data_IF_119526708387
#
_entry.id   IF_119526708387
#
_cell.length_a   1.000
_cell.length_b   1.000
_cell.length_c   1.000
_cell.angle_alpha   90.00
_cell.angle_beta   90.00
_cell.angle_gamma   90.00
#
_symmetry.space_group_name_H-M   'P 1'
#
loop_
_entity.id
_entity.type
_entity.pdbx_description
1 polymer ?
#
# COMPACT_ATOMS: atom_id res chain seq x y z
N UNK A 1 -16.65 -6.04 -15.03
CA UNK A 1 -16.53 -4.41 -14.26
C UNK A 1 -14.99 -4.31 -13.62
N UNK A 2 -14.71 -2.94 -14.22
CA UNK A 2 -13.06 -2.97 -13.60
C UNK A 2 -13.01 -1.95 -12.38
N UNK A 3 -12.76 -2.76 -11.23
CA UNK A 3 -12.79 -2.07 -9.75
C UNK A 3 -11.81 -1.54 -9.76
N UNK A 4 -11.61 -0.41 -8.41
CA UNK A 4 -10.52 -0.11 -7.50
C UNK A 4 -9.85 -0.63 -6.85
N UNK A 5 -8.79 -0.95 -7.39
CA UNK A 5 -7.52 -1.68 -6.28
C UNK A 5 -6.45 -1.09 -5.51
N UNK A 6 -6.09 -1.46 -4.38
CA UNK A 6 -5.07 -1.06 -3.39
C UNK A 6 -3.81 -2.04 -3.61
N UNK A 7 -2.51 -0.81 -3.93
CA UNK A 7 -1.25 -1.89 -4.01
C UNK A 7 -0.39 -0.76 -3.42
N UNK A 8 0.05 -1.60 -1.83
CA UNK A 8 0.92 -0.88 -0.94
C UNK A 8 2.54 -1.63 -0.65
N UNK A 9 3.06 -0.62 -0.12
CA UNK A 9 4.71 -1.41 -0.03
C UNK A 9 5.19 -0.73 1.19
N UNK A 10 6.04 -1.67 1.78
CA UNK A 10 6.76 -0.95 2.74
C UNK A 10 8.08 -1.79 3.28
N UNK A 11 9.28 -1.47 3.83
CA UNK A 11 10.03 -2.02 3.99
C UNK A 11 10.10 -2.98 5.58
N UNK A 12 9.51 -2.72 6.24
CA UNK A 12 9.72 -2.82 7.71
C UNK A 12 8.23 -3.89 8.16
N UNK A 13 7.29 -4.50 7.19
CA UNK A 13 5.86 -5.21 7.26
C UNK A 13 5.00 -4.19 8.43
N UNK A 14 4.44 -5.14 9.64
CA UNK A 14 4.22 -4.80 10.58
C UNK A 14 5.32 -4.94 11.89
N UNK A 15 6.04 -4.65 11.71
CA UNK A 15 7.09 -5.18 12.43
C UNK A 15 7.14 -4.21 13.97
N UNK A 16 6.42 -3.01 13.99
CA UNK A 16 6.34 -1.97 15.04
C UNK A 16 5.12 -2.82 16.01
N UNK A 17 3.91 -3.49 15.36
CA UNK A 17 2.89 -4.10 15.67
C UNK A 17 3.24 -5.65 16.04
N UNK A 18 4.60 -6.28 15.75
CA UNK A 18 5.34 -7.62 16.27
C UNK A 18 5.52 -7.12 17.58
N UNK A 19 6.49 -6.21 17.60
CA UNK A 19 7.06 -6.03 18.90
C UNK A 19 6.11 -5.85 19.89
N UNK A 20 4.83 -4.74 19.52
CA UNK A 20 4.19 -4.63 20.58
C UNK A 20 3.11 -6.12 20.90
N UNK A 21 3.14 -6.62 19.70
CA UNK A 21 2.46 -7.90 19.95
C UNK A 21 3.05 -8.83 21.36
N UNK A 22 4.52 -9.20 20.97
CA UNK A 22 5.58 -9.87 21.10
C UNK A 22 5.56 -9.88 23.05
N UNK A 23 5.28 -8.50 23.05
CA UNK A 23 5.08 -8.12 24.72
C UNK A 23 3.71 -8.05 25.11
N UNK A 24 2.97 -8.36 24.54
CA UNK A 24 1.64 -9.14 25.15
C UNK A 24 1.82 -10.00 25.31
N UNK A 25 2.11 -10.78 24.67
CA UNK A 25 1.70 -12.56 24.39
C UNK A 25 2.81 -13.48 25.21
N UNK A 26 3.52 -12.41 26.48
CA UNK A 26 3.90 -13.48 27.48
C UNK A 26 3.37 -13.63 28.81
N UNK A 27 2.04 -12.34 28.47
CA UNK A 27 0.96 -13.00 29.76
C UNK A 27 -0.12 -13.48 29.04
N UNK A 28 -0.62 -12.87 27.69
CA UNK A 28 -2.27 -13.47 26.73
C UNK A 28 -1.90 -12.95 25.31
N UNK A 29 -1.98 -14.12 24.77
CA UNK A 29 -1.93 -13.56 23.42
C UNK A 29 -3.69 -13.32 23.14
N UNK A 30 -3.68 -12.07 22.45
CA UNK A 30 -4.78 -11.69 21.67
C UNK A 30 -4.74 -12.35 20.24
N UNK A 31 -5.84 -13.35 19.70
CA UNK A 31 -5.81 -13.42 17.99
C UNK A 31 -6.33 -12.27 17.08
N UNK A 32 -7.28 -11.32 18.02
CA UNK A 32 -7.37 -9.94 17.22
C UNK A 32 -6.44 -9.12 17.31
N UNK A 33 -5.24 -9.21 17.87
CA UNK A 33 -4.16 -8.06 17.70
C UNK A 33 -3.12 -8.96 17.22
N UNK A 34 -3.34 -10.52 16.80
CA UNK A 34 -2.23 -11.15 15.53
C UNK A 34 -2.48 -10.73 14.37
N UNK A 35 -3.90 -10.16 13.98
CA UNK A 35 -4.49 -9.94 12.73
C UNK A 35 -3.03 -9.08 12.04
N UNK A 36 -3.25 -7.54 13.28
CA UNK A 36 -2.86 -6.62 12.98
C UNK A 36 -1.03 -6.78 12.84
N UNK A 37 -0.42 -8.00 12.87
CA UNK A 37 1.06 -8.30 12.55
C UNK A 37 0.81 -8.62 11.17
N UNK A 38 -0.16 -8.51 10.46
CA UNK A 38 -0.04 -8.96 9.03
C UNK A 38 0.19 -7.63 8.38
N UNK A 39 0.96 -7.30 7.36
CA UNK A 39 1.33 -5.84 6.82
C UNK A 39 -0.32 -6.15 5.81
N UNK A 40 -0.39 -7.27 5.10
CA UNK A 40 -1.49 -7.08 4.32
C UNK A 40 -3.21 -6.49 4.60
N UNK A 41 -3.34 -6.60 6.21
CA UNK A 41 -4.48 -5.64 7.03
C UNK A 41 -4.94 -4.74 6.32
N UNK A 42 -4.30 -3.81 6.26
CA UNK A 42 -4.25 -2.35 5.98
C UNK A 42 -4.95 -1.80 4.60
N UNK A 43 -4.42 -2.89 3.74
CA UNK A 43 -5.03 -2.66 2.62
C UNK A 43 -6.44 -3.69 2.44
N UNK A 44 -6.50 -5.07 3.39
CA UNK A 44 -7.73 -5.35 3.69
C UNK A 44 -8.74 -4.53 3.85
N UNK A 45 -8.26 -3.88 5.20
CA UNK A 45 -9.84 -2.81 5.75
C UNK A 45 -10.18 -1.81 5.09
N UNK A 46 -9.34 -0.95 3.88
CA UNK A 46 -9.32 -0.18 3.25
C UNK A 46 -10.38 -0.45 2.21
N UNK A 47 -10.26 -1.85 1.78
CA UNK A 47 -11.15 -2.46 0.44
C UNK A 47 -12.32 -2.75 1.31
N UNK A 48 -12.96 -3.05 2.07
CA UNK A 48 -13.67 -3.68 3.30
C UNK A 48 -14.22 -2.26 3.79
N UNK A 49 -13.69 -0.88 4.29
CA UNK A 49 -14.05 -0.13 4.53
C UNK A 49 -15.15 0.60 2.79
N UNK A 50 -14.02 0.88 2.32
CA UNK A 50 -14.45 1.66 1.07
C UNK A 50 -15.28 0.99 -0.34
N UNK A 51 -15.31 -0.68 0.05
CA UNK A 51 -16.51 -1.51 -0.85
C UNK A 51 -15.03 -1.62 -2.50
N UNK A 52 -14.07 -1.53 -2.20
CA UNK A 52 -13.24 -1.97 -3.71
C UNK A 52 -13.08 -3.25 -3.30
N UNK A 53 -13.13 -3.93 -4.64
CA UNK A 53 -13.60 -5.05 -5.18
C UNK A 53 -12.22 -5.97 -6.18
N UNK A 54 -11.13 -4.72 -6.71
CA UNK A 54 -10.30 -4.63 -7.22
C UNK A 54 -8.89 -5.74 -6.64
N UNK A 55 -7.87 -5.58 -7.45
CA UNK A 55 -6.95 -6.06 -6.27
C UNK A 55 -6.20 -5.49 -5.28
N UNK A 56 -5.82 -6.38 -4.68
CA UNK A 56 -5.09 -5.90 -3.28
C UNK A 56 -4.33 -6.90 -2.59
N UNK A 57 -2.97 -6.16 -2.98
CA UNK A 57 -1.62 -6.69 -2.73
C UNK A 57 -0.94 -5.57 -1.67
N UNK A 58 -0.58 -6.13 -0.65
CA UNK A 58 1.08 -5.18 -0.39
C UNK A 58 2.68 -6.08 -0.20
N UNK A 59 3.25 -5.77 -0.74
CA UNK A 59 4.54 -5.81 -1.11
C UNK A 59 5.78 -5.57 0.10
N UNK A 60 6.72 -6.73 0.41
CA UNK A 60 8.02 -5.57 1.42
C UNK A 60 8.83 -5.95 0.78
N UNK A 61 10.06 -4.55 0.65
CA UNK A 61 10.87 -4.24 -0.51
C UNK A 61 12.01 -3.73 0.70
N UNK A 62 12.89 -3.46 0.56
CA UNK A 62 14.13 -3.46 1.31
C UNK A 62 14.06 -1.72 0.98
N UNK A 63 13.61 -0.86 -0.14
CA UNK A 63 13.34 0.84 0.44
C UNK A 63 12.29 0.71 -1.16
N UNK A 64 11.91 2.14 -1.15
CA UNK A 64 10.90 2.37 -2.19
C UNK A 64 11.24 2.23 -3.75
N UNK A 65 10.66 1.82 -4.14
CA UNK A 65 10.99 1.29 -5.88
C UNK A 65 9.69 1.48 -6.85
N UNK A 66 9.92 3.29 -7.18
CA UNK A 66 9.04 3.56 -8.36
C UNK A 66 8.99 2.57 -9.27
N UNK A 67 9.98 1.99 -10.40
CA UNK A 67 10.23 1.26 -11.36
C UNK A 67 9.14 0.13 -11.06
N UNK A 68 9.19 -0.74 -9.70
CA UNK A 68 8.00 -1.57 -9.34
C UNK A 68 6.99 -1.32 -9.08
N UNK A 69 6.82 -0.29 -8.72
CA UNK A 69 5.33 0.34 -8.49
C UNK A 69 4.42 0.79 -9.79
N UNK A 70 5.15 1.44 -10.72
CA UNK A 70 4.94 2.04 -12.22
C UNK A 70 4.87 0.69 -12.63
N UNK A 71 5.27 -0.02 -13.25
CA UNK A 71 5.53 -1.25 -13.83
C UNK A 71 3.55 -2.05 -13.64
N UNK A 72 4.11 -2.91 -11.83
CA UNK A 72 2.97 -3.31 -11.64
C UNK A 72 1.69 -2.74 -11.79
N UNK A 73 1.38 -1.41 -11.13
CA UNK A 73 -0.05 -0.43 -11.38
C UNK A 73 0.03 -0.15 -12.48
N UNK A 74 0.82 -0.08 -13.62
CA UNK A 74 0.38 0.06 -14.84
C UNK A 74 0.13 -1.25 -16.16
N UNK A 75 0.40 -2.05 -15.41
CA UNK A 75 -0.03 -3.52 -15.88
C UNK A 75 -1.39 -3.71 -15.67
N UNK A 76 -2.04 -3.49 -14.55
CA UNK A 76 -3.02 -3.54 -13.81
C UNK A 76 -4.07 -2.74 -14.37
N UNK A 77 -3.92 -1.39 -15.04
CA UNK A 77 -4.59 -0.21 -15.21
C UNK A 77 -4.48 -0.60 -16.48
N UNK A 78 -3.52 -1.05 -17.74
CA UNK A 78 -3.02 -0.70 -19.18
C UNK A 78 -4.41 -2.31 -19.92
N UNK A 79 -3.99 -3.32 -18.48
CA UNK A 79 -4.84 -4.43 -18.96
C UNK A 79 -6.34 -4.67 -18.71
N UNK A 80 -6.66 -3.74 -18.15
CA UNK A 80 -8.23 -3.20 -17.75
C UNK A 80 -9.11 -4.03 -16.45
N UNK A 81 -7.60 -4.18 -15.78
CA UNK A 81 -8.01 -4.82 -14.93
C UNK A 81 -8.82 -4.56 -13.53
N UNK A 82 -8.41 -3.20 -13.57
CA UNK A 82 -8.78 -1.64 -12.78
C UNK A 82 -9.11 -1.06 -13.43
N UNK A 83 -10.00 -0.20 -12.74
CA UNK A 83 -10.52 1.18 -13.02
C UNK A 83 -8.81 1.96 -12.75
N UNK A 84 -9.21 2.23 -10.91
CA UNK A 84 -8.18 3.02 -10.72
C UNK A 84 -7.61 1.79 -9.46
N UNK A 85 -6.18 2.74 -8.92
CA UNK A 85 -5.37 1.70 -7.92
C UNK A 85 -5.09 3.17 -7.43
N UNK A 86 -5.55 2.96 -5.92
CA UNK A 86 -4.34 3.78 -4.69
C UNK A 86 -3.11 3.08 -4.76
N UNK A 87 -2.25 3.65 -5.06
CA UNK A 87 -0.83 2.78 -4.36
C UNK A 87 0.39 3.42 -3.43
N UNK A 88 1.27 2.92 -3.11
CA UNK A 88 2.24 3.91 -2.93
C UNK A 88 3.33 3.09 -1.54
N UNK A 89 3.74 3.71 -0.62
CA UNK A 89 4.60 3.70 0.38
C UNK A 89 3.85 3.96 1.93
N UNK A 90 4.25 2.95 2.80
CA UNK A 90 2.99 3.40 4.15
C UNK A 90 4.53 2.39 4.80
N UNK A 91 5.43 3.84 5.89
CA UNK A 91 6.17 2.49 6.68
C UNK A 91 6.24 3.07 8.03
N UNK A 92 6.02 2.76 9.08
CA UNK A 92 6.22 2.93 10.45
C UNK A 92 7.00 1.77 11.33
N UNK A 93 7.87 2.70 12.34
CA UNK A 93 8.96 1.79 12.86
C UNK A 93 8.69 2.83 14.14
N UNK A 94 8.69 2.83 15.07
CA UNK A 94 8.90 3.60 16.82
C UNK A 94 7.82 5.27 16.13
N UNK A 95 9.01 6.06 16.47
CA UNK A 95 8.65 7.38 15.98
C UNK A 95 8.75 7.65 14.83
N UNK A 96 9.26 7.11 13.97
CA UNK A 96 9.69 7.02 12.27
C UNK A 96 8.53 6.05 11.51
N UNK A 97 7.86 7.76 10.55
CA UNK A 97 7.22 7.00 9.56
C UNK A 97 6.48 7.65 8.51
N UNK A 98 6.44 7.14 7.36
CA UNK A 98 6.38 7.77 6.22
C UNK A 98 5.42 7.25 5.35
N UNK A 99 4.70 8.22 4.63
CA UNK A 99 3.27 7.64 3.85
C UNK A 99 3.29 8.39 3.25
N UNK A 100 3.35 8.08 1.60
CA UNK A 100 3.21 8.39 0.23
C UNK A 100 1.96 7.81 -0.60
N UNK A 101 1.35 8.19 -0.97
CA UNK A 101 0.12 7.53 -1.35
C UNK A 101 -0.31 8.60 -2.81
N UNK A 102 -0.37 7.73 -4.19
CA UNK A 102 -0.68 8.05 -5.48
C UNK A 102 -1.89 7.31 -5.79
N UNK A 103 -2.88 7.87 -6.29
CA UNK A 103 -3.86 7.77 -6.98
C UNK A 103 -3.87 7.83 -8.78
N UNK A 104 -4.02 6.25 -8.98
CA UNK A 104 -3.65 6.25 -10.41
C UNK A 104 -4.91 5.92 -11.18
N UNK A 105 -5.61 6.75 -12.25
CA UNK A 105 -6.43 6.75 -13.31
C UNK A 105 -5.93 6.32 -14.24
N UNK A 106 -7.11 5.71 -15.01
CA UNK A 106 -6.96 5.56 -16.64
C UNK A 106 -7.85 6.65 -17.03
N UNK A 107 -7.75 7.81 -17.18
CA UNK A 107 -8.08 9.46 -17.77
C UNK A 107 -7.37 10.16 -16.86
N UNK A 108 -7.09 11.15 -17.76
CA UNK A 108 -6.66 12.29 -17.38
C UNK A 108 -7.41 13.44 -16.58
N UNK A 109 -7.36 13.75 -15.57
CA UNK A 109 -7.98 14.75 -14.81
C UNK A 109 -7.04 16.25 -14.59
N UNK A 110 -7.60 17.42 -14.43
CA UNK A 110 -7.30 18.42 -14.42
C UNK A 110 -6.39 18.76 -13.36
N UNK A 111 -5.04 18.71 -13.59
CA UNK A 111 -3.94 18.41 -12.46
C UNK A 111 -3.67 17.13 -12.24
N UNK A 112 -3.91 15.90 -13.34
CA UNK A 112 -3.23 14.96 -13.00
C UNK A 112 -1.40 15.15 -13.76
N UNK A 113 -0.88 14.70 -13.24
CA UNK A 113 0.45 14.18 -13.54
C UNK A 113 0.76 12.55 -13.95
N UNK A 114 1.39 12.45 -15.14
CA UNK A 114 1.72 11.24 -15.91
C UNK A 114 2.56 10.10 -14.86
N UNK A 115 2.16 9.26 -15.02
CA UNK A 115 2.51 8.23 -13.91
C UNK A 115 3.81 7.35 -14.37
N UNK A 116 4.67 8.29 -14.71
CA UNK A 116 6.22 8.02 -14.32
C UNK A 116 6.86 8.00 -13.24
N UNK A 117 8.14 6.80 -13.71
CA UNK A 117 8.94 6.29 -12.29
C UNK A 117 9.58 7.99 -12.20
N UNK A 118 9.72 8.58 -12.90
CA UNK A 118 11.11 10.16 -12.47
C UNK A 118 9.59 10.97 -11.63
N UNK A 119 8.26 10.76 -11.86
CA UNK A 119 7.22 11.36 -11.12
C UNK A 119 7.01 10.67 -9.72
N UNK A 120 6.74 9.36 -9.74
CA UNK A 120 6.86 8.96 -8.81
C UNK A 120 7.96 9.25 -7.52
N UNK A 121 9.17 9.48 -8.15
CA UNK A 121 10.10 9.53 -7.25
C UNK A 121 10.51 10.82 -6.72
N UNK A 122 10.21 11.67 -7.63
CA UNK A 122 9.81 13.34 -6.88
C UNK A 122 8.98 13.27 -6.28
N UNK A 123 7.23 12.77 -6.08
CA UNK A 123 6.50 12.95 -5.14
C UNK A 123 7.02 11.92 -4.08
N UNK A 124 7.73 10.97 -4.05
CA UNK A 124 7.92 10.18 -2.86
C UNK A 124 9.14 11.24 -1.69
N UNK A 125 9.95 11.88 -2.78
CA UNK A 125 11.04 13.03 -2.30
C UNK A 125 10.55 13.87 -1.36
N UNK A 126 9.59 14.15 -1.45
CA UNK A 126 8.28 15.54 -1.08
C UNK A 126 8.27 15.11 0.85
#
# INVERSE_FOLDING_TARGET
MADIGVVLSNANSSLDTDIKYFETAKDIASPALFVYTLPNIVTGEICIRYKFKGENAFFILDKFDAGFIQQYVSNLINNNILQACICGWVEVLGEEYKTVLLLVEKEKKEQSVSFTTENINKIYSV
#
